data_IF_131219938970
#
_entry.id   IF_131219938970
#
_cell.length_a   1.000
_cell.length_b   1.000
_cell.length_c   1.000
_cell.angle_alpha   90.00
_cell.angle_beta   90.00
_cell.angle_gamma   90.00
#
_symmetry.space_group_name_H-M   'P 1'
#
loop_
_entity.id
_entity.type
_entity.pdbx_description
1 polymer ?
#
# COMPACT_ATOMS: atom_id res chain seq x y z
N UNK A 1 4.28 -22.00 22.29
CA UNK A 1 2.88 -21.76 21.48
C UNK A 1 3.55 -21.17 20.02
N UNK A 2 3.01 -21.00 19.37
CA UNK A 2 3.53 -20.16 18.30
C UNK A 2 1.91 -19.24 17.83
N UNK A 3 2.64 -17.72 17.29
CA UNK A 3 2.49 -16.95 17.22
C UNK A 3 1.49 -16.56 15.86
N UNK A 4 0.83 -16.00 15.70
CA UNK A 4 -0.11 -15.82 14.87
C UNK A 4 0.58 -15.44 13.88
N UNK A 5 1.60 -14.77 13.43
CA UNK A 5 2.90 -14.57 12.75
C UNK A 5 3.61 -15.23 12.44
N UNK A 6 4.41 -15.86 13.39
CA UNK A 6 4.63 -17.53 12.87
C UNK A 6 4.19 -18.64 12.28
N UNK A 7 2.99 -18.60 12.25
CA UNK A 7 2.31 -19.84 11.75
C UNK A 7 1.78 -19.08 10.57
N UNK A 8 1.35 -18.02 10.38
CA UNK A 8 0.92 -17.31 8.82
C UNK A 8 2.17 -17.51 8.23
N UNK A 9 3.37 -17.03 8.27
CA UNK A 9 4.85 -17.31 7.55
C UNK A 9 5.36 -18.56 7.19
N UNK A 10 4.87 -19.55 7.66
CA UNK A 10 5.22 -21.26 7.62
C UNK A 10 4.13 -20.96 6.80
N UNK A 11 3.07 -20.71 6.55
CA UNK A 11 2.22 -21.30 6.11
C UNK A 11 1.99 -20.34 4.05
N UNK A 12 3.37 -19.63 4.69
CA UNK A 12 3.68 -18.58 3.09
C UNK A 12 4.46 -19.00 2.42
N UNK A 13 5.69 -19.95 3.21
CA UNK A 13 6.83 -20.51 2.62
C UNK A 13 6.64 -21.77 1.53
N UNK A 14 7.15 -21.49 0.45
CA UNK A 14 7.34 -21.86 -1.24
C UNK A 14 6.09 -21.33 -1.96
N UNK A 15 5.24 -20.71 -1.40
CA UNK A 15 4.25 -19.97 -2.07
C UNK A 15 5.17 -19.01 -3.10
N UNK A 16 4.72 -18.66 -4.35
CA UNK A 16 5.36 -17.84 -4.92
C UNK A 16 4.69 -16.29 -5.54
N UNK A 17 3.14 -16.43 -5.41
CA UNK A 17 2.44 -15.64 -5.07
C UNK A 17 1.15 -15.83 -3.88
N UNK A 18 1.31 -14.59 -2.91
CA UNK A 18 0.57 -14.60 -2.11
C UNK A 18 -0.88 -12.83 -2.14
N UNK A 19 -1.81 -13.17 -2.17
CA UNK A 19 -2.61 -12.21 -2.00
C UNK A 19 -3.33 -12.15 -0.29
N UNK A 20 -3.24 -10.76 0.39
CA UNK A 20 -3.34 -10.33 1.30
C UNK A 20 -4.07 -9.33 1.84
N UNK A 21 -5.61 -9.34 2.30
CA UNK A 21 -6.09 -8.32 2.87
C UNK A 21 -7.76 -8.61 2.78
N UNK A 22 -8.54 -8.83 2.26
CA UNK A 22 -9.79 -9.62 2.45
C UNK A 22 -10.22 -10.34 3.91
N UNK A 23 -10.38 -10.02 4.75
CA UNK A 23 -10.92 -10.89 6.13
C UNK A 23 -9.80 -10.83 6.90
N UNK A 24 -8.68 -10.00 6.45
CA UNK A 24 -7.64 -9.81 7.67
C UNK A 24 -8.46 -8.58 9.38
N UNK A 25 -9.58 -8.17 8.50
CA UNK A 25 -10.04 -7.35 9.78
C UNK A 25 -9.08 -5.99 10.45
N UNK A 26 -9.21 -4.74 11.01
CA UNK A 26 -8.48 -4.11 11.66
C UNK A 26 -8.19 -3.61 12.91
N UNK A 27 -7.70 -5.19 13.83
CA UNK A 27 -7.53 -5.52 14.89
C UNK A 27 -6.11 -4.54 15.05
N UNK A 28 -5.85 -3.81 16.36
CA UNK A 28 -4.22 -3.17 16.46
C UNK A 28 -3.69 -4.18 16.40
N UNK A 29 -3.07 -5.44 16.09
CA UNK A 29 -2.35 -6.59 15.71
C UNK A 29 -2.30 -6.85 14.22
N UNK A 30 -2.90 -6.05 13.24
CA UNK A 30 -2.94 -6.59 11.86
C UNK A 30 -1.73 -5.52 11.20
N UNK A 31 -1.49 -4.41 11.33
CA UNK A 31 -0.35 -3.03 10.74
C UNK A 31 0.91 -4.27 11.43
N UNK A 32 1.10 -4.67 12.81
CA UNK A 32 2.78 -5.61 12.81
C UNK A 32 2.21 -6.72 11.92
N UNK A 33 1.47 -7.57 11.96
CA UNK A 33 1.65 -8.76 10.61
C UNK A 33 1.82 -8.31 9.52
N UNK A 34 0.92 -7.62 8.64
CA UNK A 34 1.45 -7.01 7.69
C UNK A 34 3.00 -6.32 7.61
N UNK A 35 3.35 -5.46 8.45
CA UNK A 35 4.93 -5.46 8.29
C UNK A 35 6.24 -6.44 8.32
N UNK A 36 5.78 -7.93 9.23
CA UNK A 36 6.23 -8.73 9.11
C UNK A 36 6.31 -9.36 7.94
N UNK A 37 5.03 -9.17 7.13
CA UNK A 37 5.22 -10.35 6.08
C UNK A 37 5.47 -9.30 4.67
N UNK A 38 5.74 -7.86 4.94
CA UNK A 38 6.16 -6.86 3.95
C UNK A 38 7.86 -7.41 4.18
N UNK A 39 8.45 -7.01 4.94
CA UNK A 39 9.79 -7.39 5.82
C UNK A 39 10.17 -8.28 5.34
N UNK A 40 9.51 -9.85 5.37
CA UNK A 40 10.69 -10.87 5.41
C UNK A 40 10.17 -12.30 4.19
N UNK A 41 8.93 -11.87 2.85
CA UNK A 41 8.18 -12.55 2.01
C UNK A 41 8.65 -12.13 1.37
N UNK A 42 9.91 -12.60 -0.15
CA UNK A 42 10.91 -12.53 -0.96
C UNK A 42 9.97 -12.79 -2.34
N UNK A 43 8.38 -13.63 -2.34
CA UNK A 43 7.97 -13.67 -3.24
C UNK A 43 6.97 -12.30 -3.61
N UNK A 44 6.09 -12.36 -4.55
CA UNK A 44 5.15 -11.93 -5.20
C UNK A 44 4.22 -11.62 -4.14
N UNK A 45 3.55 -10.02 -3.82
CA UNK A 45 2.36 -9.90 -2.79
C UNK A 45 1.18 -9.02 -3.93
N UNK A 46 0.22 -9.32 -3.55
CA UNK A 46 -1.10 -8.60 -4.21
C UNK A 46 -1.53 -8.19 -2.89
N UNK A 47 -1.62 -7.10 -2.47
CA UNK A 47 -1.96 -6.05 -1.23
C UNK A 47 -3.70 -5.73 -1.73
N UNK A 48 -4.88 -5.51 -0.77
CA UNK A 48 -6.12 -5.10 -0.68
C UNK A 48 -6.74 -4.97 0.18
N UNK A 49 -7.92 -4.69 0.38
CA UNK A 49 -8.80 -4.34 1.27
C UNK A 49 -8.19 -3.61 2.98
N UNK A 50 -7.67 -4.78 3.69
CA UNK A 50 -7.87 -4.72 5.07
C UNK A 50 -6.30 -4.16 4.74
N UNK A 51 -5.47 -5.17 4.25
CA UNK A 51 -4.27 -4.89 4.46
C UNK A 51 -3.62 -3.46 3.89
N UNK A 52 -4.22 -2.79 3.13
CA UNK A 52 -4.22 -1.42 2.26
C UNK A 52 -4.42 -0.58 3.84
N UNK A 53 -5.29 -1.16 4.32
CA UNK A 53 -5.77 -0.03 5.53
C UNK A 53 -4.75 -0.05 6.69
N UNK A 54 -3.91 -1.39 7.10
CA UNK A 54 -2.60 -1.54 7.63
C UNK A 54 -1.60 -0.67 7.34
N UNK A 55 -1.67 -0.34 5.90
CA UNK A 55 -0.52 0.31 5.55
C UNK A 55 -0.47 1.53 6.21
N UNK A 56 -1.25 1.96 6.60
CA UNK A 56 -1.42 3.74 6.76
C UNK A 56 -0.98 4.67 5.38
N UNK A 57 -0.61 5.83 5.99
CA UNK A 57 0.28 6.69 4.77
C UNK A 57 1.04 6.31 4.58
N UNK A 58 1.80 6.07 3.51
CA UNK A 58 2.81 5.79 2.50
C UNK A 58 3.53 6.33 1.93
N UNK A 59 3.18 7.95 1.52
CA UNK A 59 3.25 8.87 1.00
C UNK A 59 2.14 10.34 0.88
N UNK A 60 2.98 10.93 0.52
CA UNK A 60 1.89 12.80 0.50
C UNK A 60 1.84 13.44 -0.71
N UNK A 61 0.90 13.86 -1.20
CA UNK A 61 0.47 14.92 -2.41
C UNK A 61 0.85 16.25 -1.87
N UNK A 62 1.46 16.60 -3.03
CA UNK A 62 1.82 18.07 -2.48
C UNK A 62 0.71 19.09 -3.56
N UNK A 63 -0.85 19.76 -3.04
CA UNK A 63 -1.63 19.81 -3.81
C UNK A 63 -1.22 21.35 -4.87
N UNK A 64 -0.10 21.79 -4.63
CA UNK A 64 -0.08 22.99 -5.05
C UNK A 64 0.87 22.74 -6.41
N UNK A 65 1.43 21.78 -6.50
CA UNK A 65 2.03 20.92 -7.73
C UNK A 65 1.50 20.41 -8.22
N UNK A 66 0.50 19.78 -7.55
CA UNK A 66 -0.94 19.00 -8.76
C UNK A 66 -1.62 20.24 -9.18
N UNK A 67 -2.23 20.79 -8.78
CA UNK A 67 -2.87 21.90 -9.27
C UNK A 67 -1.85 22.85 -10.81
N UNK A 68 -0.70 23.08 -10.43
CA UNK A 68 0.06 23.97 -11.66
C UNK A 68 0.28 22.54 -12.68
N UNK A 69 0.50 21.32 -12.41
CA UNK A 69 0.89 20.32 -13.22
C UNK A 69 2.17 20.19 -13.07
N UNK A 70 3.01 20.52 -11.95
CA UNK A 70 4.78 19.92 -11.71
C UNK A 70 4.54 18.93 -11.06
N UNK A 71 4.93 17.57 -12.51
CA UNK A 71 4.41 16.26 -11.90
C UNK A 71 6.10 15.93 -11.29
N UNK A 72 6.76 16.29 -11.74
CA UNK A 72 8.06 16.01 -11.05
C UNK A 72 7.94 16.16 -9.08
N UNK A 73 7.03 17.22 -8.94
CA UNK A 73 7.43 17.40 -7.26
C UNK A 73 5.97 16.96 -6.59
N UNK A 74 5.21 16.40 -7.17
CA UNK A 74 3.91 15.88 -6.42
C UNK A 74 3.81 15.14 -5.47
N UNK A 75 4.72 14.08 -5.31
CA UNK A 75 4.43 12.87 -4.44
C UNK A 75 6.22 12.79 -3.77
N UNK A 76 5.88 12.48 -2.71
CA UNK A 76 6.92 11.87 -1.63
C UNK A 76 6.70 10.96 -1.07
N UNK A 77 7.42 10.21 -0.51
CA UNK A 77 7.80 8.68 -0.51
C UNK A 77 7.78 8.86 1.04
N UNK A 78 6.92 8.42 1.84
CA UNK A 78 7.38 8.45 3.40
C UNK A 78 7.23 6.95 4.01
N UNK A 79 6.82 6.09 3.43
CA UNK A 79 7.05 4.80 3.86
C UNK A 79 7.53 3.95 2.35
N UNK A 80 8.83 3.19 2.51
CA UNK A 80 9.21 1.83 1.56
C UNK A 80 8.02 0.83 1.28
N UNK A 81 7.89 0.40 0.61
CA UNK A 81 7.12 -0.69 0.74
C UNK A 81 8.02 -1.66 -0.84
N UNK A 82 8.01 -3.11 -0.42
CA UNK A 82 8.80 -4.09 -1.48
C UNK A 82 8.02 -4.10 -2.61
N UNK A 83 8.28 -4.64 -3.76
CA UNK A 83 8.24 -4.60 -5.04
C UNK A 83 6.36 -5.71 -4.69
N UNK A 84 4.96 -5.34 -4.96
CA UNK A 84 4.22 -5.50 -4.58
C UNK A 84 2.89 -5.25 -6.14
N UNK A 85 2.11 -5.94 -6.00
CA UNK A 85 0.77 -5.48 -6.47
C UNK A 85 -0.34 -4.88 -5.73
N UNK A 86 -0.70 -3.44 -5.66
CA UNK A 86 -1.95 -3.18 -5.18
C UNK A 86 -2.80 -2.81 -5.87
N UNK A 87 -4.29 -3.24 -4.82
CA UNK A 87 -6.10 -2.88 -5.94
C UNK A 87 -6.48 -2.62 -4.88
N UNK A 88 -6.56 -0.32 -4.69
CA UNK A 88 -7.15 0.25 -3.67
C UNK A 88 -7.80 0.66 -4.37
N UNK A 89 -9.35 0.76 -4.17
CA UNK A 89 -10.45 1.33 -4.38
C UNK A 89 -10.26 3.03 -4.03
N UNK A 90 -10.99 4.12 -4.49
CA UNK A 90 -10.78 5.90 -4.21
C UNK A 90 -10.42 5.81 -2.84
N UNK A 91 -11.57 5.27 -1.71
CA UNK A 91 -10.90 5.20 -0.62
C UNK A 91 -10.04 5.16 0.07
N UNK A 92 -9.24 3.55 -0.39
CA UNK A 92 -8.31 3.50 0.40
C UNK A 92 -7.38 4.09 -0.41
N UNK A 93 -7.22 4.12 -1.74
CA UNK A 93 -6.24 5.35 -2.19
C UNK A 93 -5.82 6.71 -1.31
N UNK A 94 -6.77 7.03 -1.09
CA UNK A 94 -6.81 8.36 -0.40
C UNK A 94 -6.46 8.43 1.27
N UNK A 95 -6.44 7.04 1.61
CA UNK A 95 -6.03 7.17 3.13
C UNK A 95 -3.87 6.87 2.55
N UNK A 96 -3.71 6.25 1.71
CA UNK A 96 -2.28 5.73 0.93
C UNK A 96 -1.87 6.76 1.23
N UNK A 97 -2.33 7.88 0.56
CA UNK A 97 -1.52 9.14 -0.04
C UNK A 97 -2.13 10.27 1.05
N UNK A 98 -3.34 10.20 1.63
CA UNK A 98 -3.02 11.34 2.49
C UNK A 98 -3.65 12.29 1.60
N UNK A 99 -4.67 12.08 0.67
CA UNK A 99 -5.46 13.19 -0.22
C UNK A 99 -6.72 12.73 -0.35
N UNK A 100 -7.77 13.98 -0.17
CA UNK A 100 -9.18 13.70 -0.24
C UNK A 100 -9.35 13.57 -1.84
N UNK A 101 -10.47 12.40 -1.24
CA UNK A 101 -11.01 11.72 -2.74
C UNK A 101 -11.43 12.70 -4.15
N UNK A 102 -11.81 13.69 -4.05
CA UNK A 102 -12.07 14.88 -4.71
C UNK A 102 -10.96 15.44 -5.79
N UNK A 103 -10.11 15.04 -5.10
CA UNK A 103 -8.61 15.55 -5.45
C UNK A 103 -7.85 14.62 -6.55
N UNK A 104 -8.79 13.07 -6.19
CA UNK A 104 -8.28 11.91 -6.92
C UNK A 104 -8.62 11.54 -7.59
N UNK A 105 -10.05 12.18 -7.53
CA UNK A 105 -11.32 11.67 -9.01
C UNK A 105 -10.70 13.07 -10.14
N UNK A 106 -10.13 13.83 -9.96
CA UNK A 106 -9.75 14.40 -10.62
C UNK A 106 -8.00 14.50 -11.52
N UNK A 107 -7.39 13.84 -10.52
CA UNK A 107 -6.17 13.56 -10.95
C UNK A 107 -5.87 11.84 -10.96
N UNK A 108 -6.67 11.37 -10.84
CA UNK A 108 -6.85 9.62 -10.54
C UNK A 108 -5.27 8.88 -11.81
N UNK A 109 -5.29 9.21 -12.66
CA UNK A 109 -4.56 8.44 -13.62
C UNK A 109 -2.96 9.31 -13.53
N UNK A 110 -2.36 10.68 -13.05
CA UNK A 110 -1.38 10.99 -12.73
C UNK A 110 -0.81 10.56 -11.38
N UNK A 111 -2.05 10.72 -10.42
CA UNK A 111 -1.61 10.39 -9.11
C UNK A 111 -1.46 8.15 -9.31
N UNK A 112 -1.97 7.94 -9.99
CA UNK A 112 -1.83 6.70 -10.00
C UNK A 112 -0.83 5.99 -10.34
N UNK A 113 -0.14 7.16 -11.57
CA UNK A 113 1.42 6.50 -11.81
C UNK A 113 2.77 7.35 -11.14
N UNK A 114 2.56 8.26 -10.64
CA UNK A 114 3.22 8.76 -10.24
C UNK A 114 3.73 8.29 -8.15
N UNK A 115 2.60 7.46 -7.80
CA UNK A 115 2.21 6.32 -6.94
C UNK A 115 3.18 5.36 -7.04
N UNK A 116 2.78 4.48 -8.38
CA UNK A 116 3.80 3.45 -8.92
C UNK A 116 5.05 3.51 -9.23
N UNK A 117 5.01 4.47 -9.47
CA UNK A 117 6.84 5.03 -10.24
C UNK A 117 7.62 5.18 -8.92
N UNK A 118 7.19 5.87 -7.84
CA UNK A 118 7.73 6.21 -6.53
C UNK A 118 8.04 5.21 -5.71
N UNK A 119 6.67 4.53 -5.37
CA UNK A 119 6.91 3.44 -4.98
C UNK A 119 7.69 1.93 -5.15
N UNK A 120 7.74 2.00 -6.58
CA UNK A 120 8.69 0.91 -7.13
C UNK A 120 7.14 -0.01 -7.13
N UNK A 121 6.11 0.08 -7.49
CA UNK A 121 4.91 -0.95 -7.30
C UNK A 121 4.40 -1.18 -8.59
N UNK A 122 2.54 -2.04 -8.68
CA UNK A 122 1.79 -2.24 -9.32
C UNK A 122 0.69 -1.71 -9.16
#
# INVERSE_FOLDING_TARGET
MVTSTEAHKAMLEGRQVVAMGPGLGRTSDIPDFVDSILDSYEGLLVLDADALYALGHVGSVDKDALRDGDIESIYAVKRNLPYCVMTPHLGEFSRLIDLPIKWIERHYITLAREFAKAHQVV
#
